data_IF_755451258721
#
_entry.id   IF_755451258721
#
_cell.length_a   1.000
_cell.length_b   1.000
_cell.length_c   1.000
_cell.angle_alpha   90.00
_cell.angle_beta   90.00
_cell.angle_gamma   90.00
#
_symmetry.space_group_name_H-M   'P 1'
#
loop_
_entity.id
_entity.type
_entity.pdbx_description
1 polymer ?
#
# COMPACT_ATOMS: atom_id res chain seq x y z
N UNK A 1 0.23 -9.59 -11.91
CA UNK A 1 -1.69 -9.95 -11.42
C UNK A 1 -2.26 -8.50 -10.74
N UNK A 2 -2.68 -8.43 -11.70
CA UNK A 2 -4.02 -7.00 -11.28
C UNK A 2 -4.86 -6.95 -10.48
N UNK A 3 -5.17 -6.25 -9.19
CA UNK A 3 -6.10 -6.21 -7.93
C UNK A 3 -6.65 -4.28 -7.89
N UNK A 4 -7.92 -4.76 -8.10
CA UNK A 4 -8.78 -3.57 -7.30
C UNK A 4 -8.07 -3.00 -5.78
N UNK A 5 -7.04 -1.82 -5.69
CA UNK A 5 -6.25 -1.71 -4.53
C UNK A 5 -7.31 -0.36 -3.95
N UNK A 6 -7.41 -0.16 -2.48
CA UNK A 6 -8.34 0.71 -1.82
C UNK A 6 -7.29 1.36 -0.62
N UNK A 7 -6.53 2.40 -0.45
CA UNK A 7 -6.20 3.07 0.53
C UNK A 7 -7.14 3.15 1.83
N UNK A 8 -6.82 3.07 2.84
CA UNK A 8 -7.87 2.67 3.84
C UNK A 8 -7.54 3.71 5.16
N UNK A 9 -6.28 4.60 4.94
CA UNK A 9 -6.05 5.75 5.54
C UNK A 9 -5.15 6.78 4.81
N UNK A 10 -5.93 8.18 5.38
CA UNK A 10 -5.49 9.38 4.97
C UNK A 10 -4.76 10.25 6.27
N UNK A 11 -2.84 10.35 6.22
CA UNK A 11 -2.27 10.60 7.01
C UNK A 11 -2.45 9.83 8.55
N UNK A 12 -2.06 8.27 8.39
CA UNK A 12 -2.70 7.85 9.39
C UNK A 12 -3.60 7.51 9.96
N UNK A 13 -4.67 8.34 9.53
CA UNK A 13 -6.34 8.39 10.12
C UNK A 13 -7.05 7.17 9.23
N UNK A 14 -7.71 6.06 10.10
CA UNK A 14 -8.49 5.51 9.32
C UNK A 14 -9.89 6.13 8.39
N UNK A 15 -9.96 5.63 7.38
CA UNK A 15 -11.11 6.06 6.40
C UNK A 15 -12.40 5.08 7.34
N UNK A 16 -13.12 6.21 7.27
CA UNK A 16 -14.84 5.68 7.40
C UNK A 16 -15.67 4.68 6.82
N UNK A 17 -16.35 4.07 7.33
CA UNK A 17 -16.52 2.55 6.03
C UNK A 17 -17.40 3.13 5.26
N UNK A 18 -18.21 4.29 5.39
CA UNK A 18 -18.92 4.67 4.73
C UNK A 18 -18.73 5.31 3.47
N UNK A 19 -17.04 6.05 3.84
CA UNK A 19 -16.65 6.76 2.83
C UNK A 19 -15.41 5.46 2.05
N UNK A 20 -15.24 4.94 2.79
CA UNK A 20 -14.19 3.57 1.47
C UNK A 20 -14.83 2.49 0.59
N UNK A 21 -16.46 3.13 0.63
CA UNK A 21 -17.49 2.41 -0.26
C UNK A 21 -17.39 3.10 -1.94
N UNK A 22 -17.30 4.46 -1.54
CA UNK A 22 -17.32 5.27 -2.44
C UNK A 22 -16.28 5.69 -3.53
N UNK A 23 -14.80 5.02 -2.67
CA UNK A 23 -13.29 5.33 -3.16
C UNK A 23 -13.46 4.28 -4.39
N UNK A 24 -12.95 5.01 -5.55
CA UNK A 24 -12.69 4.56 -6.67
C UNK A 24 -11.10 4.03 -6.64
N UNK A 25 -11.48 2.23 -6.96
CA UNK A 25 -10.26 1.47 -6.53
C UNK A 25 -9.15 1.83 -7.45
N UNK A 26 -7.96 1.66 -7.15
CA UNK A 26 -6.54 1.87 -8.60
C UNK A 26 -7.00 0.43 -8.90
N UNK A 27 -6.71 0.19 -10.23
CA UNK A 27 -6.47 -1.50 -11.05
C UNK A 27 -4.64 -1.14 -10.43
N UNK A 28 -4.56 -1.83 -9.80
CA UNK A 28 -2.85 -1.87 -9.76
C UNK A 28 -1.99 -3.27 -9.58
N UNK A 29 -0.78 -4.12 -10.30
CA UNK A 29 -0.02 -4.61 -10.05
C UNK A 29 0.89 -4.58 -8.81
N UNK A 30 1.10 -5.52 -8.03
CA UNK A 30 1.43 -5.07 -6.72
C UNK A 30 2.52 -6.01 -6.28
N UNK A 31 3.32 -5.59 -6.29
CA UNK A 31 4.39 -6.43 -5.72
C UNK A 31 5.06 -6.00 -4.56
N UNK A 32 6.10 -7.25 -3.64
CA UNK A 32 6.17 -6.78 -2.02
C UNK A 32 7.75 -7.70 -2.53
N UNK A 33 8.53 -7.04 -1.78
CA UNK A 33 9.81 -7.83 -1.46
C UNK A 33 10.61 -6.71 -0.87
N UNK A 34 12.20 -7.34 -0.38
CA UNK A 34 12.82 -6.80 0.22
C UNK A 34 13.61 -5.67 -0.12
N UNK A 35 13.46 -4.56 0.46
CA UNK A 35 14.52 -3.30 0.01
C UNK A 35 15.11 -2.86 1.21
N UNK A 36 16.04 -1.91 0.72
CA UNK A 36 16.47 -1.02 1.33
C UNK A 36 15.64 0.08 1.32
N UNK A 37 15.06 0.75 3.00
CA UNK A 37 14.40 1.72 3.27
C UNK A 37 15.23 2.92 3.73
N UNK A 38 14.88 3.96 2.65
CA UNK A 38 15.83 5.18 3.06
C UNK A 38 14.72 6.21 4.84
N UNK A 39 13.73 5.90 4.28
CA UNK A 39 12.98 6.75 5.58
C UNK A 39 13.14 5.13 7.11
N UNK A 40 13.86 4.53 6.60
CA UNK A 40 13.43 3.55 8.24
C UNK A 40 15.19 3.01 8.30
N UNK A 41 16.06 3.82 7.69
CA UNK A 41 17.77 3.22 7.40
C UNK A 41 17.71 2.13 7.31
N UNK A 42 17.13 1.06 6.83
CA UNK A 42 17.41 -0.67 7.18
C UNK A 42 16.65 -0.89 5.66
N UNK A 43 17.03 -2.45 5.54
CA UNK A 43 16.30 -3.73 4.66
C UNK A 43 14.90 -3.29 5.62
N UNK A 44 14.23 -3.36 4.78
CA UNK A 44 12.35 -3.42 5.26
C UNK A 44 11.85 -4.28 3.96
N UNK A 45 11.00 -5.12 4.45
CA UNK A 45 9.94 -5.86 3.42
C UNK A 45 8.75 -4.52 2.88
N UNK A 46 8.62 -4.21 1.33
CA UNK A 46 8.03 -2.83 1.05
C UNK A 46 7.42 -3.78 0.12
N UNK A 47 6.17 -2.79 0.02
CA UNK A 47 4.67 -3.12 -0.72
C UNK A 47 4.36 -1.72 -2.07
N UNK A 48 4.60 -2.12 -3.06
CA UNK A 48 4.69 -0.92 -3.94
C UNK A 48 3.30 -1.01 -5.36
N UNK A 49 2.84 -0.36 -5.88
CA UNK A 49 2.49 -0.40 -7.47
C UNK A 49 3.65 -0.62 -8.33
N UNK A 50 3.81 -1.47 -9.22
CA UNK A 50 4.66 -2.08 -10.13
C UNK A 50 4.23 -1.06 -11.05
N UNK A 51 5.30 -0.33 -11.46
CA UNK A 51 5.28 0.50 -12.90
C UNK A 51 6.46 0.81 -13.78
N UNK A 52 6.31 -0.08 -15.05
CA UNK A 52 7.15 -0.39 -15.89
C UNK A 52 7.85 0.74 -16.00
N UNK A 53 7.14 2.72 -16.09
CA UNK A 53 7.79 3.55 -16.73
C UNK A 53 8.77 4.08 -15.40
N UNK A 54 9.82 4.19 -15.79
CA UNK A 54 11.06 5.38 -14.63
C UNK A 54 10.33 6.28 -14.25
N UNK A 55 10.60 6.44 -12.83
CA UNK A 55 9.84 7.90 -11.88
C UNK A 55 9.32 7.31 -11.14
N UNK A 56 8.94 8.06 -10.22
CA UNK A 56 8.42 7.78 -8.55
C UNK A 56 7.10 6.72 -8.97
N UNK A 57 7.00 5.94 -7.61
CA UNK A 57 5.87 5.42 -7.32
C UNK A 57 4.53 6.12 -7.68
N UNK A 58 3.19 4.83 -7.85
CA UNK A 58 2.51 5.61 -8.07
C UNK A 58 1.23 5.95 -7.04
N UNK A 59 1.95 5.71 -6.08
CA UNK A 59 1.53 5.86 -4.45
C UNK A 59 2.51 5.66 -3.79
N UNK A 60 2.23 6.12 -2.68
CA UNK A 60 3.88 5.99 -1.80
C UNK A 60 3.74 4.67 -1.29
N UNK A 61 4.73 4.07 -1.41
CA UNK A 61 4.86 2.72 -1.40
C UNK A 61 4.82 2.39 0.80
N UNK A 62 4.64 1.27 1.08
CA UNK A 62 4.29 0.63 2.63
C UNK A 62 6.07 0.33 2.76
N UNK A 63 6.52 0.77 4.13
CA UNK A 63 7.74 0.47 4.11
C UNK A 63 7.20 -0.62 5.47
N UNK A 64 8.19 -1.22 6.12
CA UNK A 64 7.50 -2.35 6.58
C UNK A 64 6.62 -3.05 6.74
N UNK A 65 5.89 -3.53 5.30
CA UNK A 65 4.90 -3.87 4.58
C UNK A 65 4.82 -5.29 5.17
N UNK A 66 3.32 -5.85 5.66
CA UNK A 66 2.86 -6.98 6.09
C UNK A 66 1.58 -7.27 5.62
N UNK A 67 1.54 -8.74 4.69
CA UNK A 67 0.05 -8.91 4.77
C UNK A 67 -0.55 -9.52 6.07
N UNK A 68 -1.53 -8.79 6.40
CA UNK A 68 -2.30 -9.16 7.95
C UNK A 68 -3.30 -10.15 7.55
N UNK A 69 -3.84 -10.28 6.61
CA UNK A 69 -4.88 -11.63 6.14
C UNK A 69 -5.06 -11.42 4.59
N UNK A 70 -5.47 -12.66 4.73
CA UNK A 70 -5.72 -12.85 3.34
C UNK A 70 -6.65 -13.99 2.93
N UNK A 71 -7.52 -14.14 1.72
CA UNK A 71 -8.61 -14.52 1.36
C UNK A 71 -8.65 -15.22 -0.07
N UNK A 72 -9.60 -15.74 -0.53
CA UNK A 72 -9.54 -15.98 -1.95
C UNK A 72 -9.60 -14.54 -2.56
N UNK A 73 -10.64 -13.92 -1.94
CA UNK A 73 -11.47 -12.97 -2.58
C UNK A 73 -10.15 -11.55 -2.77
N UNK A 74 -9.53 -11.21 -1.86
CA UNK A 74 -8.21 -10.34 -1.62
C UNK A 74 -7.18 -10.57 -0.28
N UNK A 75 -6.44 -9.89 -0.51
CA UNK A 75 -5.39 -9.22 1.15
C UNK A 75 -5.41 -7.50 1.74
N UNK A 76 -4.87 -7.78 2.87
CA UNK A 76 -4.83 -6.86 3.29
C UNK A 76 -3.54 -6.85 3.37
N UNK A 77 -2.79 -5.62 3.44
CA UNK A 77 -1.55 -4.86 3.54
C UNK A 77 -0.98 -4.14 3.82
N UNK A 78 -0.49 -4.12 5.69
CA UNK A 78 -0.40 -3.11 6.07
C UNK A 78 1.39 -2.78 6.73
N UNK A 79 1.33 -0.91 6.24
CA UNK A 79 2.77 -0.62 6.57
C UNK A 79 2.77 0.52 6.91
N UNK A 80 3.80 1.18 7.08
CA UNK A 80 3.85 2.74 6.66
C UNK A 80 4.66 3.46 5.53
N UNK A 81 3.56 4.31 5.28
CA UNK A 81 4.03 5.23 3.90
C UNK A 81 4.51 6.45 4.20
N UNK A 82 6.14 6.94 3.94
CA UNK A 82 6.28 8.23 3.91
C UNK A 82 5.75 9.33 2.98
N UNK A 83 5.25 10.23 4.02
CA UNK A 83 4.43 11.56 2.76
C UNK A 83 5.67 12.87 3.57
N UNK A 84 6.07 13.70 2.89
CA UNK A 84 7.16 14.44 3.17
C UNK A 84 7.70 13.97 4.70
N UNK A 85 8.52 13.22 4.25
CA UNK A 85 9.35 13.22 5.81
C UNK A 85 8.72 12.49 7.00
N UNK A 86 7.44 12.55 6.60
CA UNK A 86 6.52 11.75 8.33
C UNK A 86 6.06 10.18 7.65
N UNK A 87 6.57 9.42 8.50
CA UNK A 87 5.75 7.89 8.46
C UNK A 87 4.25 7.58 8.99
N UNK A 88 3.53 7.68 8.18
CA UNK A 88 2.37 7.79 8.58
C UNK A 88 1.71 6.03 8.69
N UNK A 89 0.98 5.63 9.26
CA UNK A 89 0.43 4.06 9.38
C UNK A 89 -0.98 4.19 7.97
N UNK A 90 -0.33 3.09 7.30
CA UNK A 90 -1.31 2.80 5.96
C UNK A 90 -1.57 0.98 6.07
N UNK A 91 -3.05 1.02 5.39
CA UNK A 91 -3.47 -0.44 4.94
C UNK A 91 -3.92 0.07 3.74
N UNK A 92 -3.57 -0.74 2.76
CA UNK A 92 -4.12 -1.39 1.51
C UNK A 92 -5.16 -2.40 1.51
N UNK A 93 -6.25 -2.20 0.87
CA UNK A 93 -6.83 -3.65 0.74
C UNK A 93 -7.21 -3.67 -0.92
N UNK A 94 -6.66 -4.67 -0.80
CA UNK A 94 -6.15 -5.02 -2.66
C UNK A 94 -7.13 -6.96 -2.03
N UNK A 95 -8.07 -6.44 -3.60
CA UNK A 95 -8.88 -6.95 -4.38
C UNK A 95 -9.02 -8.17 -5.52
N UNK A 96 -9.43 -9.25 -5.74
CA UNK A 96 -8.87 -9.65 -7.25
C UNK A 96 -10.03 -8.74 -7.90
N UNK A 97 -9.53 -7.71 -9.10
CA UNK A 97 -10.17 -8.00 -10.44
C UNK A 97 -11.79 -8.69 -10.50
#
# INVERSE_FOLDING_TARGET
>A
MYFLLVRRRVNGLAIPSDQLRKIQPLRADIHIGDHHSEPLGRVATQAWVFNPTPGPDVIPRLHDAKVNGMAQLGMNINGVEDIDGVLYAQSWWCRAE
#
